data_IF_073384367215
#
_entry.id   IF_073384367215
#
_cell.length_a   1.000
_cell.length_b   1.000
_cell.length_c   1.000
_cell.angle_alpha   90.00
_cell.angle_beta   90.00
_cell.angle_gamma   90.00
#
_symmetry.space_group_name_H-M   'P 1'
#
loop_
_entity.id
_entity.type
_entity.pdbx_description
1 polymer ?
#
# COMPACT_ATOMS: atom_id res chain seq x y z
N UNK A 1 4.77 30.90 -13.57
CA UNK A 1 4.23 31.56 -12.00
C UNK A 1 2.99 31.62 -11.49
N UNK A 2 2.77 30.23 -11.62
CA UNK A 2 1.11 30.15 -10.80
C UNK A 2 1.56 29.35 -9.41
N UNK A 3 2.52 28.64 -9.39
CA UNK A 3 2.54 27.12 -8.45
C UNK A 3 2.61 28.16 -7.03
N UNK A 4 2.51 29.20 -6.53
CA UNK A 4 2.52 30.11 -5.28
C UNK A 4 1.31 30.56 -4.79
N UNK A 5 0.35 30.98 -6.01
CA UNK A 5 -1.04 31.45 -5.82
C UNK A 5 -2.06 30.14 -5.31
N UNK A 6 -1.53 29.15 -6.71
CA UNK A 6 -2.46 27.73 -6.22
C UNK A 6 -2.03 27.18 -4.64
N UNK A 7 -0.87 27.09 -4.47
CA UNK A 7 -0.23 26.88 -2.74
C UNK A 7 -1.31 27.75 -1.69
N UNK A 8 -0.97 28.75 -2.10
CA UNK A 8 -2.07 29.86 -0.86
C UNK A 8 -3.47 29.39 -0.99
N UNK A 9 -3.60 29.12 -2.06
CA UNK A 9 -5.55 28.74 -2.42
C UNK A 9 -5.70 26.98 -1.62
N UNK A 10 -4.96 26.39 -1.95
CA UNK A 10 -5.32 25.25 -1.18
C UNK A 10 -4.68 25.19 0.29
N UNK A 11 -3.75 25.68 1.12
CA UNK A 11 -4.01 26.12 2.23
C UNK A 11 -4.84 26.95 2.57
N UNK A 12 -5.68 27.89 1.88
CA UNK A 12 -6.96 28.20 2.40
C UNK A 12 -8.06 27.37 2.31
N UNK A 13 -7.93 26.18 2.09
CA UNK A 13 -9.38 25.07 1.68
C UNK A 13 -10.16 25.50 0.27
N UNK A 14 -9.46 26.37 -0.23
CA UNK A 14 -10.53 27.03 -1.66
C UNK A 14 -10.49 26.01 -2.95
N UNK A 15 -9.09 25.50 -2.67
CA UNK A 15 -8.98 24.09 -3.93
C UNK A 15 -8.63 23.05 -3.54
N UNK A 16 -9.01 22.19 -3.78
CA UNK A 16 -8.29 21.08 -3.75
C UNK A 16 -7.50 19.89 -5.15
N UNK A 17 -6.49 19.76 -4.46
CA UNK A 17 -5.82 19.14 -5.38
C UNK A 17 -6.15 17.28 -5.91
N UNK A 18 -6.94 16.96 -6.96
CA UNK A 18 -7.50 15.80 -7.10
C UNK A 18 -6.68 15.35 -7.75
N UNK A 19 -6.68 13.77 -7.21
CA UNK A 19 -5.31 12.79 -7.63
C UNK A 19 -6.54 11.27 -7.46
N UNK A 20 -5.49 10.46 -8.18
CA UNK A 20 -5.90 9.09 -7.57
C UNK A 20 -5.37 8.40 -6.84
N UNK A 21 -6.59 7.16 -5.88
CA UNK A 21 -6.29 6.88 -4.79
C UNK A 21 -6.25 5.59 -5.01
N UNK A 22 -6.22 4.72 -3.98
CA UNK A 22 -5.90 3.48 -4.01
C UNK A 22 -6.97 3.05 -4.12
N UNK A 23 -8.79 3.37 -3.95
CA UNK A 23 -9.50 3.25 -4.63
C UNK A 23 -9.95 3.42 -6.05
N UNK A 24 -9.49 3.84 -6.56
CA UNK A 24 -9.58 4.31 -7.86
C UNK A 24 -8.88 2.97 -8.75
N UNK A 25 -7.92 2.83 -7.95
CA UNK A 25 -6.78 1.55 -8.49
C UNK A 25 -7.69 0.40 -8.44
N UNK A 26 -8.44 0.34 -7.10
CA UNK A 26 -9.41 -1.09 -7.03
C UNK A 26 -10.43 -1.44 -8.00
N UNK A 27 -11.29 -0.06 -8.23
CA UNK A 27 -12.03 0.09 -9.51
C UNK A 27 -11.59 -0.27 -10.67
N UNK A 28 -10.97 0.47 -11.14
CA UNK A 28 -9.88 -0.06 -12.34
C UNK A 28 -9.60 -2.06 -12.32
N UNK A 29 -9.09 -1.70 -11.58
CA UNK A 29 -8.78 -3.52 -11.68
C UNK A 29 -10.03 -4.55 -11.31
N UNK A 30 -10.93 -3.98 -11.11
CA UNK A 30 -12.10 -4.83 -11.06
C UNK A 30 -12.48 -5.42 -9.53
N UNK A 31 -11.72 -4.59 -8.52
CA UNK A 31 -11.20 -5.69 -6.73
C UNK A 31 -13.01 -5.00 -6.12
N UNK A 32 -13.24 -3.78 -6.46
CA UNK A 32 -14.45 -2.66 -5.97
C UNK A 32 -15.44 -2.24 -7.18
N UNK A 33 -16.50 -2.26 -6.85
CA UNK A 33 -17.32 -1.99 -8.00
C UNK A 33 -18.46 -0.88 -7.53
N UNK A 34 -18.16 0.02 -6.24
CA UNK A 34 -19.36 0.98 -5.69
C UNK A 34 -18.71 2.43 -6.23
N UNK A 35 -18.15 2.95 -7.19
CA UNK A 35 -17.75 3.93 -8.14
C UNK A 35 -17.96 3.57 -9.44
N UNK A 36 -17.87 4.50 -10.52
CA UNK A 36 -17.54 4.70 -11.69
C UNK A 36 -15.80 4.38 -12.13
N UNK A 37 -15.75 2.80 -12.60
CA UNK A 37 -14.57 2.48 -12.71
C UNK A 37 -13.99 2.69 -14.26
N UNK A 38 -15.19 3.36 -14.78
CA UNK A 38 -14.57 4.02 -16.22
C UNK A 38 -13.77 5.14 -15.80
N UNK A 39 -14.34 6.15 -14.96
CA UNK A 39 -13.57 7.54 -14.45
C UNK A 39 -11.89 6.93 -13.90
N UNK A 40 -12.03 6.21 -13.52
CA UNK A 40 -11.01 5.46 -12.68
C UNK A 40 -9.90 5.27 -13.47
N UNK A 41 -10.46 4.57 -14.35
CA UNK A 41 -9.38 3.89 -15.46
C UNK A 41 -8.59 5.47 -16.46
N UNK A 42 -9.88 6.15 -16.77
CA UNK A 42 -9.06 7.37 -17.22
C UNK A 42 -8.25 8.30 -17.05
N UNK A 43 -8.58 8.40 -14.93
CA UNK A 43 -7.71 9.39 -14.55
C UNK A 43 -6.27 8.05 -14.36
N UNK A 44 -6.34 7.40 -14.28
CA UNK A 44 -4.86 5.94 -13.78
C UNK A 44 -4.13 6.23 -15.16
N UNK A 45 -4.71 6.39 -16.37
CA UNK A 45 -4.12 6.62 -17.78
C UNK A 45 -3.58 7.77 -17.80
N UNK A 46 -4.31 8.53 -17.37
CA UNK A 46 -3.74 10.22 -17.57
C UNK A 46 -2.04 10.75 -16.59
N UNK A 47 -2.00 9.52 -15.54
CA UNK A 47 -1.26 9.36 -14.74
C UNK A 47 -0.15 8.51 -14.76
N UNK A 48 -0.26 7.72 -15.12
CA UNK A 48 0.38 6.77 -15.87
C UNK A 48 1.70 7.59 -16.99
N UNK A 49 1.31 8.19 -17.68
CA UNK A 49 1.56 9.48 -18.56
C UNK A 49 2.62 10.34 -17.66
N UNK A 50 2.15 10.74 -16.47
CA UNK A 50 3.51 11.54 -15.60
C UNK A 50 4.73 11.19 -15.39
N UNK A 51 5.89 12.18 -16.00
CA UNK A 51 6.89 11.80 -15.69
C UNK A 51 8.03 11.90 -14.20
N UNK A 52 8.81 11.27 -14.29
CA UNK A 52 9.42 10.88 -13.25
C UNK A 52 10.54 11.87 -13.32
N UNK A 53 11.88 12.17 -11.73
CA UNK A 53 12.50 12.95 -12.02
C UNK A 53 13.68 12.39 -13.22
N UNK A 54 13.73 11.34 -13.45
CA UNK A 54 14.69 11.28 -14.70
C UNK A 54 13.58 10.96 -15.81
N UNK A 55 12.78 11.89 -16.12
CA UNK A 55 12.27 12.02 -17.61
C UNK A 55 11.23 10.87 -17.97
N UNK A 56 11.10 9.29 -17.26
CA UNK A 56 10.38 8.13 -17.70
C UNK A 56 8.93 8.49 -17.29
N UNK A 57 7.65 7.84 -17.95
CA UNK A 57 6.60 7.22 -16.92
C UNK A 57 6.36 6.59 -16.53
N UNK A 58 5.78 7.32 -15.08
CA UNK A 58 5.28 6.42 -13.87
C UNK A 58 5.13 5.32 -13.81
N UNK A 59 4.30 4.69 -15.31
CA UNK A 59 3.50 3.39 -15.31
C UNK A 59 3.59 3.24 -17.31
N UNK A 60 3.37 1.92 -17.41
CA UNK A 60 3.34 1.40 -19.25
C UNK A 60 2.06 1.88 -19.49
N UNK A 61 0.85 1.70 -18.49
CA UNK A 61 -0.57 2.13 -18.83
C UNK A 61 -1.11 2.17 -17.47
N UNK A 62 -2.55 2.13 -17.37
CA UNK A 62 -3.46 2.36 -16.28
C UNK A 62 -3.64 1.52 -15.31
N UNK A 63 -3.64 0.21 -15.87
CA UNK A 63 -4.11 -0.71 -15.23
C UNK A 63 -2.36 -0.86 -14.14
N UNK A 64 -1.01 -1.19 -14.94
CA UNK A 64 0.00 -1.00 -14.87
C UNK A 64 0.05 -0.50 -13.31
N UNK A 65 -0.27 0.97 -13.65
CA UNK A 65 -0.12 1.64 -12.26
C UNK A 65 -1.33 1.28 -11.22
N UNK A 66 -2.26 0.94 -11.64
CA UNK A 66 -3.20 0.61 -10.73
C UNK A 66 -2.82 -0.67 -9.73
N UNK A 67 -2.05 -1.52 -10.40
CA UNK A 67 -1.50 -2.41 -9.63
C UNK A 67 -0.16 -1.94 -9.06
N UNK A 68 0.37 -1.57 -9.29
CA UNK A 68 1.34 -0.33 -8.29
C UNK A 68 1.36 -0.01 -6.60
N UNK A 69 0.17 0.60 -7.14
CA UNK A 69 -1.06 1.36 -6.19
C UNK A 69 -1.12 0.41 -5.06
N UNK A 70 -1.56 -0.69 -5.49
CA UNK A 70 -1.99 -1.79 -4.31
C UNK A 70 -0.74 -2.46 -3.76
N UNK A 71 -0.12 -2.67 -4.84
CA UNK A 71 1.27 -3.98 -4.62
C UNK A 71 1.51 -2.84 -3.37
N UNK A 72 2.15 -1.28 -3.44
CA UNK A 72 2.89 -0.57 -2.84
C UNK A 72 2.08 -0.27 -1.29
N UNK A 73 0.45 -0.15 -1.47
CA UNK A 73 -0.30 -0.40 -0.09
C UNK A 73 0.07 -1.57 0.86
N UNK A 74 0.06 -2.55 -0.38
CA UNK A 74 -0.02 -4.11 0.41
C UNK A 74 1.19 -4.16 1.41
N UNK A 75 2.32 -3.61 0.73
CA UNK A 75 3.85 -3.76 1.27
C UNK A 75 4.07 -2.56 2.34
N UNK A 76 3.17 -1.30 2.02
CA UNK A 76 3.54 -0.58 3.61
C UNK A 76 2.74 -0.95 4.42
N UNK A 77 1.27 -1.77 4.51
CA UNK A 77 0.28 -2.13 5.19
C UNK A 77 0.95 -3.46 6.02
N UNK A 78 1.58 -4.05 5.49
CA UNK A 78 2.25 -5.53 5.62
C UNK A 78 3.93 -4.73 6.75
N UNK A 79 4.21 -3.68 6.19
CA UNK A 79 5.27 -3.41 7.58
C UNK A 79 5.06 -2.49 8.30
N UNK A 80 3.99 -1.79 8.53
CA UNK A 80 3.12 -1.04 9.55
C UNK A 80 2.80 -1.82 10.37
N UNK A 81 1.94 -2.82 9.80
CA UNK A 81 1.20 -3.78 11.44
C UNK A 81 2.81 -4.65 11.61
N UNK A 82 3.67 -4.99 10.88
CA UNK A 82 4.92 -5.85 11.63
C UNK A 82 5.47 -5.30 12.14
N UNK A 83 5.70 -3.73 11.86
CA UNK A 83 6.12 -2.82 12.91
C UNK A 83 5.72 -2.55 14.61
N UNK A 84 4.56 -2.59 14.34
CA UNK A 84 3.43 -2.57 15.30
C UNK A 84 3.30 -3.86 16.03
N UNK A 85 3.11 -5.08 15.78
CA UNK A 85 3.57 -6.55 16.31
C UNK A 85 4.91 -6.23 17.16
N UNK A 86 6.19 -5.67 16.52
CA UNK A 86 7.12 -5.47 17.38
C UNK A 86 7.62 -4.72 18.23
N UNK A 87 6.06 -3.32 17.94
CA UNK A 87 6.67 -2.70 19.07
C UNK A 87 5.71 -3.38 20.50
N UNK A 88 4.60 -3.84 19.96
CA UNK A 88 3.37 -4.48 21.23
C UNK A 88 3.31 -5.61 21.72
N UNK A 89 5.15 -6.61 21.17
CA UNK A 89 5.40 -7.61 22.14
C UNK A 89 5.75 -7.72 23.20
N UNK A 90 6.05 -8.80 23.66
CA UNK A 90 5.84 -8.97 25.21
C UNK A 90 7.55 -8.56 25.54
N UNK A 91 8.57 -9.16 24.52
CA UNK A 91 10.13 -8.79 24.60
C UNK A 91 9.99 -7.39 24.00
N UNK A 92 11.28 -6.71 24.62
CA UNK A 92 11.74 -5.34 24.18
C UNK A 92 12.49 -5.33 23.33
N UNK A 93 12.01 -4.81 22.17
CA UNK A 93 12.84 -5.09 20.49
C UNK A 93 13.51 -3.89 20.17
N UNK A 94 14.35 -3.57 19.64
CA UNK A 94 15.34 -2.74 19.58
C UNK A 94 14.78 -2.15 17.68
N UNK A 95 14.01 -0.79 17.46
CA UNK A 95 13.47 -0.40 16.53
C UNK A 95 12.91 -1.20 15.97
N UNK A 96 11.70 -1.07 15.97
CA UNK A 96 10.44 -2.21 15.80
C UNK A 96 10.53 -1.94 13.96
N UNK A 97 10.24 -0.43 13.41
CA UNK A 97 10.23 -0.32 12.16
C UNK A 97 11.70 -0.53 10.91
N UNK A 98 12.66 -0.94 11.57
CA UNK A 98 13.75 -1.59 11.25
C UNK A 98 13.92 -2.76 11.15
N UNK A 99 13.16 -3.67 12.64
CA UNK A 99 12.62 -5.40 12.44
C UNK A 99 11.64 -5.52 11.32
N UNK A 100 10.64 -4.14 10.95
CA UNK A 100 9.85 -4.66 10.41
C UNK A 100 10.59 -5.19 8.87
N UNK A 101 11.61 -4.56 8.13
CA UNK A 101 12.04 -4.47 6.80
C UNK A 101 13.22 -5.74 6.90
N UNK A 102 13.60 -5.81 8.31
CA UNK A 102 15.36 -6.76 8.61
C UNK A 102 15.00 -7.69 7.46
N UNK A 103 15.76 -7.94 6.62
CA UNK A 103 16.41 -9.18 5.68
C UNK A 103 15.98 -10.71 6.48
N UNK A 104 16.03 -10.76 7.58
CA UNK A 104 16.10 -11.69 8.22
C UNK A 104 14.02 -11.72 8.30
N UNK A 105 13.50 -10.93 8.70
CA UNK A 105 11.90 -10.79 8.83
C UNK A 105 11.24 -11.15 7.90
N UNK A 106 12.15 -10.41 6.56
CA UNK A 106 11.31 -10.75 5.11
C UNK A 106 11.39 -12.50 4.62
N UNK A 107 12.68 -12.97 4.90
CA UNK A 107 13.04 -14.20 4.82
C UNK A 107 12.09 -15.07 5.53
N UNK A 108 11.61 -14.53 6.49
CA UNK A 108 10.74 -15.45 7.64
C UNK A 108 9.60 -15.14 7.04
N UNK A 109 9.28 -14.00 6.65
CA UNK A 109 7.87 -14.20 6.43
C UNK A 109 7.33 -14.89 5.02
N UNK A 110 9.12 -14.70 3.62
CA UNK A 110 8.74 -15.63 2.24
C UNK A 110 8.74 -17.28 3.26
N UNK A 111 8.94 -17.74 4.25
CA UNK A 111 9.30 -19.12 4.88
C UNK A 111 10.22 -19.75 4.44
N UNK A 112 11.30 -19.26 4.26
CA UNK A 112 13.00 -19.41 3.47
C UNK A 112 13.23 -20.97 4.34
N UNK A 113 13.24 -21.56 3.29
CA UNK A 113 13.64 -23.41 4.22
C UNK A 113 14.98 -24.19 3.50
N UNK A 114 15.95 -23.26 3.75
CA UNK A 114 17.62 -23.66 3.54
C UNK A 114 18.33 -24.52 4.28
N UNK A 115 19.70 -24.13 4.15
CA UNK A 115 20.35 -24.59 5.51
C UNK A 115 19.79 -24.17 6.49
N UNK A 116 19.54 -22.95 7.04
CA UNK A 116 19.11 -22.04 7.91
C UNK A 116 17.52 -21.93 7.44
N UNK A 117 16.66 -21.91 8.58
CA UNK A 117 15.09 -22.33 8.47
C UNK A 117 14.43 -21.04 9.17
N UNK A 118 13.62 -19.88 8.21
CA UNK A 118 12.91 -18.73 9.03
C UNK A 118 11.33 -19.10 8.47
N UNK A 119 10.71 -18.93 9.61
CA UNK A 119 9.61 -18.86 9.79
C UNK A 119 8.64 -17.55 10.93
N UNK A 120 8.04 -16.82 10.05
CA UNK A 120 7.42 -15.17 10.70
C UNK A 120 5.77 -15.53 10.82
N UNK A 121 5.43 -14.87 11.45
CA UNK A 121 3.98 -14.51 11.44
C UNK A 121 3.40 -13.56 12.51
N UNK A 122 2.57 -12.95 12.34
CA UNK A 122 1.47 -12.52 13.43
C UNK A 122 0.86 -13.44 13.92
N UNK A 123 1.03 -13.20 15.16
CA UNK A 123 0.63 -14.52 16.34
C UNK A 123 -1.11 -13.96 16.48
N UNK A 124 -1.50 -12.67 16.37
CA UNK A 124 -2.79 -12.30 16.04
C UNK A 124 -3.75 -12.44 15.35
N UNK A 125 -5.34 -12.65 15.04
CA UNK A 125 -5.73 -11.85 14.53
C UNK A 125 -5.48 -10.24 14.13
N UNK A 126 -6.02 -9.81 12.94
CA UNK A 126 -5.80 -8.43 12.37
C UNK A 126 -7.18 -7.78 11.68
N UNK A 127 -8.09 -6.79 12.53
CA UNK A 127 -9.43 -6.59 11.89
C UNK A 127 -9.05 -5.44 10.79
N UNK A 128 -10.04 -5.64 10.19
CA UNK A 128 -10.06 -4.50 8.79
C UNK A 128 -10.91 -3.57 9.17
N UNK A 129 -10.69 -2.47 9.42
CA UNK A 129 -11.58 -0.95 9.06
C UNK A 129 -12.03 -0.63 7.97
N UNK A 130 -13.26 0.17 7.64
CA UNK A 130 -14.08 0.00 6.85
C UNK A 130 -14.11 -0.52 5.50
N UNK A 131 -14.92 -0.11 4.31
CA UNK A 131 -15.50 -0.49 3.01
C UNK A 131 -14.53 -1.37 2.06
N UNK A 132 -13.55 -0.56 2.42
CA UNK A 132 -12.36 -1.10 1.29
C UNK A 132 -11.84 -2.50 1.66
N UNK A 133 -11.70 -2.95 3.09
CA UNK A 133 -11.02 -3.39 4.20
C UNK A 133 -10.88 -5.04 3.32
N UNK A 134 -12.14 -5.69 2.48
CA UNK A 134 -12.03 -7.05 1.47
C UNK A 134 -11.54 -6.83 0.94
N UNK A 135 -10.88 -5.86 0.16
CA UNK A 135 -10.26 -5.47 -1.20
C UNK A 135 -9.02 -5.85 -0.97
N UNK A 136 -7.87 -5.28 -0.18
CA UNK A 136 -6.57 -5.46 0.21
C UNK A 136 -6.33 -6.78 1.03
N UNK A 137 -7.09 -6.49 2.14
CA UNK A 137 -6.52 -7.22 3.41
C UNK A 137 -6.30 -8.44 3.90
N UNK A 138 -7.05 -9.52 2.51
CA UNK A 138 -6.85 -10.68 2.42
C UNK A 138 -4.93 -11.04 1.78
N UNK A 139 -4.18 -10.15 1.09
CA UNK A 139 -3.41 -10.34 0.79
C UNK A 139 -2.47 -10.39 1.93
N UNK A 140 -2.65 -8.87 2.32
CA UNK A 140 -1.97 -8.58 3.43
C UNK A 140 -1.83 -9.67 5.11
N UNK A 141 -2.93 -10.52 4.95
CA UNK A 141 -2.81 -11.50 6.14
C UNK A 141 -2.22 -12.89 5.70
N UNK A 142 -2.22 -12.92 4.54
CA UNK A 142 -1.27 -13.92 3.54
C UNK A 142 -0.04 -14.07 3.74
N UNK A 143 0.31 -12.47 4.13
CA UNK A 143 1.76 -12.26 3.79
C UNK A 143 2.16 -12.03 5.20
N UNK A 144 1.36 -11.84 6.39
CA UNK A 144 1.59 -11.88 7.40
C UNK A 144 1.44 -13.15 8.20
N UNK A 145 0.85 -14.06 7.18
CA UNK A 145 0.72 -15.40 8.32
C UNK A 145 -0.49 -15.75 9.04
N UNK A 146 -1.26 -14.49 9.46
CA UNK A 146 -2.67 -14.22 10.10
C UNK A 146 -3.56 -14.26 9.55
N UNK A 147 -4.70 -14.49 10.55
CA UNK A 147 -6.52 -14.58 9.61
C UNK A 147 -6.49 -12.78 9.55
N UNK A 148 -7.16 -12.44 8.77
CA UNK A 148 -7.88 -11.49 8.60
C UNK A 148 -9.42 -11.85 9.08
N UNK A 149 -9.73 -10.75 9.90
CA UNK A 149 -11.17 -10.52 10.30
C UNK A 149 -12.13 -9.40 9.61
#
# INVERSE_FOLDING_TARGET
>A
MEKPALGRLMGHGLVVLAGVTPSDASHALGLLDTWDATAAEKALMLFARRRTGAGARLAKNGTALARQIVDQLTAQTVDCLLAAGFADDDREWADPGVLAQHPLSIAGLDRHDGVVKLRMSLGVPVIGLRASAPTYYGAVGHRLGTQMI
#
